data_IF_707012138930
#
_entry.id   IF_707012138930
#
_cell.length_a   1.000
_cell.length_b   1.000
_cell.length_c   1.000
_cell.angle_alpha   90.00
_cell.angle_beta   90.00
_cell.angle_gamma   90.00
#
_symmetry.space_group_name_H-M   'P 1'
#
loop_
_entity.id
_entity.type
_entity.pdbx_description
1 polymer ?
#
# COMPACT_ATOMS: atom_id res chain seq x y z
N UNK A 1 12.49 -13.51 17.59
CA UNK A 1 13.23 -14.15 17.49
C UNK A 1 13.81 -14.80 18.67
N UNK A 2 13.57 -16.27 19.07
CA UNK A 2 13.74 -16.78 19.84
C UNK A 2 15.36 -17.15 19.58
N UNK A 3 15.84 -17.31 20.14
CA UNK A 3 17.27 -18.12 20.39
C UNK A 3 17.03 -19.91 19.56
N UNK A 4 15.59 -20.17 19.57
CA UNK A 4 15.61 -21.76 19.22
C UNK A 4 15.00 -22.18 17.74
N UNK A 5 14.88 -20.90 17.09
CA UNK A 5 14.61 -20.94 15.50
C UNK A 5 16.27 -20.56 14.69
N UNK A 6 17.37 -20.90 15.30
CA UNK A 6 18.44 -20.39 14.93
C UNK A 6 18.39 -20.78 13.24
N UNK A 7 18.38 -22.21 12.88
CA UNK A 7 18.39 -22.59 10.92
C UNK A 7 17.41 -21.30 10.01
N UNK A 8 16.09 -21.29 11.09
CA UNK A 8 15.09 -20.29 10.22
C UNK A 8 15.54 -18.82 10.62
N UNK A 9 16.18 -18.71 10.78
CA UNK A 9 16.66 -16.72 11.07
C UNK A 9 18.02 -17.06 10.43
N UNK A 10 18.60 -17.78 9.99
CA UNK A 10 20.17 -17.63 8.76
C UNK A 10 19.30 -16.67 7.52
N UNK A 11 19.82 -15.47 7.58
CA UNK A 11 19.88 -14.89 6.21
C UNK A 11 20.71 -15.84 5.22
N UNK A 12 20.68 -16.48 3.64
CA UNK A 12 21.72 -16.79 3.23
C UNK A 12 22.08 -15.98 1.95
N UNK A 13 22.77 -16.27 1.05
CA UNK A 13 23.08 -15.53 0.12
C UNK A 13 21.54 -15.74 -1.14
N UNK A 14 21.28 -16.65 -1.00
CA UNK A 14 20.19 -17.09 -1.93
C UNK A 14 18.60 -16.65 -1.60
N UNK A 15 18.71 -15.88 -0.43
CA UNK A 15 17.81 -15.15 0.49
C UNK A 15 17.39 -13.94 -0.31
N UNK A 16 18.56 -13.33 -1.30
CA UNK A 16 18.88 -12.01 -1.27
C UNK A 16 18.61 -11.67 -2.72
N UNK A 17 17.57 -11.07 -3.08
CA UNK A 17 17.04 -10.39 -4.23
C UNK A 17 17.27 -9.04 -4.00
N UNK A 18 18.53 -8.98 -5.36
CA UNK A 18 18.90 -7.87 -5.67
C UNK A 18 18.10 -6.78 -6.61
N UNK A 19 17.19 -7.43 -7.27
CA UNK A 19 16.65 -6.95 -8.27
C UNK A 19 15.41 -6.21 -7.78
N UNK A 20 14.74 -6.73 -6.70
CA UNK A 20 13.38 -6.36 -5.43
C UNK A 20 14.33 -4.62 -5.21
N UNK A 21 15.53 -5.07 -4.93
CA UNK A 21 16.32 -3.82 -4.19
C UNK A 21 16.29 -2.22 -5.28
N UNK A 22 16.77 -2.76 -6.25
CA UNK A 22 17.27 -1.80 -7.72
C UNK A 22 15.48 -1.57 -8.32
N UNK A 23 14.98 -2.17 -8.01
CA UNK A 23 13.35 -2.15 -8.70
C UNK A 23 12.79 -1.16 -7.81
N UNK A 24 13.21 -0.94 -6.13
CA UNK A 24 12.76 -0.15 -5.54
C UNK A 24 13.27 1.11 -5.46
N UNK A 25 14.61 1.37 -5.69
CA UNK A 25 15.62 2.21 -5.85
C UNK A 25 14.82 3.16 -7.62
N UNK A 26 15.18 2.60 -8.55
CA UNK A 26 14.46 3.38 -9.57
C UNK A 26 12.78 3.74 -9.49
N UNK A 27 12.27 3.00 -8.65
CA UNK A 27 10.86 3.88 -8.63
C UNK A 27 10.57 4.78 -7.74
N UNK A 28 12.08 5.19 -7.17
CA UNK A 28 11.84 6.71 -6.23
C UNK A 28 12.27 6.54 -5.05
N UNK A 29 12.99 5.05 -4.59
CA UNK A 29 12.87 4.90 -3.50
C UNK A 29 14.61 4.99 -3.48
N UNK A 30 15.31 5.73 -3.97
CA UNK A 30 17.04 5.48 -4.45
C UNK A 30 17.29 6.07 -2.87
N UNK A 31 17.28 7.17 -1.90
CA UNK A 31 17.32 7.58 -0.75
C UNK A 31 17.24 6.08 0.15
N UNK A 32 16.67 5.31 0.04
CA UNK A 32 17.10 4.32 0.24
C UNK A 32 18.60 4.05 0.88
N UNK A 33 19.02 4.03 -0.02
CA UNK A 33 21.16 3.83 0.12
C UNK A 33 21.76 4.77 1.34
N UNK A 34 20.80 5.82 1.47
CA UNK A 34 21.53 6.94 2.38
C UNK A 34 20.87 6.51 3.77
N UNK A 35 20.48 5.26 4.15
CA UNK A 35 20.30 4.73 5.64
C UNK A 35 21.33 4.38 6.51
N UNK A 36 21.37 4.91 7.35
CA UNK A 36 22.96 4.49 8.20
C UNK A 36 22.08 3.59 9.53
N UNK A 37 20.83 2.89 9.37
CA UNK A 37 19.96 2.26 10.63
C UNK A 37 20.03 3.26 11.67
N UNK A 38 20.23 4.30 12.19
CA UNK A 38 19.82 4.99 13.53
C UNK A 38 18.36 4.41 14.53
N UNK A 39 17.27 4.44 13.42
CA UNK A 39 16.20 3.91 14.34
C UNK A 39 15.16 4.25 14.72
N UNK A 40 15.41 6.36 14.26
CA UNK A 40 14.78 7.40 14.60
C UNK A 40 13.53 7.27 13.86
N UNK A 41 13.02 6.57 12.89
CA UNK A 41 11.93 6.14 12.81
C UNK A 41 11.08 5.13 13.26
N UNK A 42 11.67 4.13 14.13
CA UNK A 42 11.20 3.11 14.42
C UNK A 42 10.68 4.10 15.54
N UNK A 43 11.45 4.59 16.20
CA UNK A 43 11.07 5.36 17.37
C UNK A 43 10.16 6.61 17.71
N UNK A 44 9.88 6.97 16.17
CA UNK A 44 8.81 8.03 16.05
C UNK A 44 7.79 7.18 15.64
N UNK A 45 7.68 5.61 15.49
CA UNK A 45 6.20 5.01 14.84
C UNK A 45 5.03 4.95 15.77
N UNK A 46 3.97 5.70 15.58
CA UNK A 46 2.79 5.04 16.53
C UNK A 46 2.35 3.60 16.56
N UNK A 47 2.43 3.06 15.48
CA UNK A 47 2.05 1.42 15.47
C UNK A 47 3.17 0.81 15.60
N UNK A 48 4.59 1.15 15.67
CA UNK A 48 5.70 0.11 16.04
C UNK A 48 5.75 0.01 17.65
N UNK A 49 4.99 1.03 18.45
CA UNK A 49 4.81 1.30 20.00
C UNK A 49 3.45 -0.19 20.54
N UNK A 50 3.03 -0.26 19.37
CA UNK A 50 2.14 -1.23 20.17
C UNK A 50 2.21 -2.68 19.23
N UNK A 51 3.47 -2.44 18.49
CA UNK A 51 3.34 -4.09 17.64
C UNK A 51 4.49 -4.53 17.58
N UNK A 52 4.69 -5.53 16.78
CA UNK A 52 6.25 -6.15 15.79
C UNK A 52 6.62 -4.91 14.96
N UNK A 53 5.75 -3.71 14.34
CA UNK A 53 6.40 -3.23 13.24
C UNK A 53 7.44 -2.32 13.73
N UNK A 54 8.83 -2.88 12.81
CA UNK A 54 9.84 -2.03 12.84
C UNK A 54 10.09 -1.61 11.75
N UNK A 55 9.94 -0.19 11.81
CA UNK A 55 10.32 0.75 10.21
C UNK A 55 11.65 0.72 9.81
N UNK A 56 12.71 0.40 10.78
CA UNK A 56 14.02 0.59 10.32
C UNK A 56 14.40 -0.86 9.93
N UNK A 57 13.55 -2.18 10.15
CA UNK A 57 13.92 -3.33 9.65
C UNK A 57 13.42 -3.42 8.16
N UNK A 58 12.37 -2.81 7.96
CA UNK A 58 11.52 -2.67 6.88
C UNK A 58 12.50 -2.18 5.93
N UNK A 59 13.06 -1.26 6.44
CA UNK A 59 14.43 0.04 5.26
C UNK A 59 15.58 -1.27 5.06
N UNK A 60 15.32 -2.25 6.10
CA UNK A 60 16.98 -2.60 6.02
C UNK A 60 16.74 -3.50 5.21
N UNK A 61 15.84 -4.61 5.18
CA UNK A 61 15.03 -6.07 4.15
C UNK A 61 15.10 -5.13 3.05
N UNK A 62 14.51 -4.09 2.52
CA UNK A 62 14.76 -3.48 1.02
C UNK A 62 16.11 -3.04 1.24
N UNK A 63 16.85 -2.32 1.39
CA UNK A 63 18.17 -2.09 1.01
C UNK A 63 18.64 -3.39 1.05
N UNK A 64 18.98 -4.67 1.28
CA UNK A 64 19.56 -5.70 1.40
C UNK A 64 19.25 -6.47 0.27
N UNK A 65 17.67 -6.19 -0.18
CA UNK A 65 16.96 -7.28 -1.33
C UNK A 65 16.75 -8.41 -0.36
N UNK A 66 15.68 -8.63 0.34
CA UNK A 66 15.18 -9.66 1.58
C UNK A 66 13.78 -9.62 1.08
N UNK A 67 13.40 -9.45 0.13
CA UNK A 67 12.04 -9.59 -0.54
C UNK A 67 10.71 -9.75 -0.14
N UNK A 68 11.05 -11.83 -0.04
CA UNK A 68 9.84 -12.34 0.60
C UNK A 68 9.59 -12.57 2.31
N UNK A 69 11.03 -11.74 3.16
CA UNK A 69 10.73 -11.37 4.90
C UNK A 69 10.09 -10.32 4.57
N UNK A 70 9.84 -9.22 3.23
CA UNK A 70 8.84 -8.07 3.77
C UNK A 70 7.60 -8.26 2.69
N UNK A 71 7.28 -8.54 1.78
CA UNK A 71 6.24 -8.88 1.24
C UNK A 71 5.09 -10.17 2.01
N UNK A 72 5.68 -11.11 2.44
CA UNK A 72 4.85 -11.69 3.11
C UNK A 72 4.62 -11.18 4.38
N UNK A 73 4.96 -10.31 5.16
CA UNK A 73 5.03 -9.86 6.63
C UNK A 73 3.92 -8.81 6.68
N UNK A 74 2.89 -9.27 7.61
CA UNK A 74 2.13 -8.94 7.60
C UNK A 74 1.99 -7.50 8.66
N UNK A 75 3.02 -7.27 9.36
CA UNK A 75 3.27 -5.91 9.62
C UNK A 75 3.58 -5.03 8.50
N UNK A 76 4.02 -4.95 7.73
CA UNK A 76 3.99 -4.23 6.28
C UNK A 76 3.10 -3.34 6.06
N UNK A 77 1.80 -4.25 6.48
CA UNK A 77 0.34 -3.02 6.62
C UNK A 77 -0.19 -2.24 7.45
N UNK A 78 1.16 -2.53 8.99
CA UNK A 78 0.44 -1.68 10.09
C UNK A 78 1.10 0.13 9.96
N UNK A 79 1.56 0.07 8.77
CA UNK A 79 2.27 1.74 8.20
C UNK A 79 1.22 2.50 8.06
N UNK A 80 0.39 3.46 8.98
CA UNK A 80 -0.68 4.32 8.51
C UNK A 80 -0.32 5.79 7.63
N UNK A 81 1.06 5.69 7.02
CA UNK A 81 1.41 6.62 6.25
C UNK A 81 1.54 7.88 6.54
N UNK A 82 1.57 7.87 8.21
CA UNK A 82 1.61 9.58 9.06
C UNK A 82 2.80 10.13 8.89
N UNK A 83 4.15 9.54 8.01
CA UNK A 83 5.06 10.41 7.64
C UNK A 83 6.06 10.69 8.61
N UNK A 84 5.79 11.37 10.16
CA UNK A 84 6.52 11.43 11.25
C UNK A 84 8.01 10.60 11.19
N UNK A 85 8.02 9.42 10.74
CA UNK A 85 9.72 9.02 10.61
C UNK A 85 10.27 9.41 9.42
N UNK A 86 9.72 10.10 7.92
CA UNK A 86 10.44 10.96 7.12
C UNK A 86 11.08 11.77 7.39
N UNK A 87 9.34 12.57 8.04
CA UNK A 87 10.17 13.85 8.36
C UNK A 87 11.00 14.59 9.93
N UNK A 88 11.32 13.22 10.22
CA UNK A 88 12.73 12.91 11.28
C UNK A 88 13.68 12.49 11.06
N UNK A 89 14.12 12.13 9.86
CA UNK A 89 14.97 11.39 9.05
C UNK A 89 16.17 12.11 9.03
N UNK A 90 17.10 11.87 9.65
CA UNK A 90 18.47 12.74 9.98
C UNK A 90 19.15 12.58 8.30
N UNK A 91 18.98 11.77 7.45
CA UNK A 91 19.24 10.87 6.02
C UNK A 91 18.20 11.44 5.11
N UNK A 92 17.16 11.97 5.45
CA UNK A 92 16.39 12.45 4.50
C UNK A 92 15.67 11.41 3.68
N UNK A 93 15.59 10.03 4.77
CA UNK A 93 15.36 8.61 3.44
C UNK A 93 13.94 9.25 3.05
N UNK A 94 13.21 8.56 2.15
CA UNK A 94 11.73 8.83 2.22
C UNK A 94 11.31 7.13 2.24
N UNK A 95 11.03 7.03 3.54
CA UNK A 95 10.45 6.12 4.34
C UNK A 95 9.38 5.61 3.51
N UNK A 96 8.22 6.24 3.55
CA UNK A 96 6.79 6.10 3.45
C UNK A 96 6.82 5.68 1.59
N UNK A 97 7.68 6.31 0.73
CA UNK A 97 7.46 6.26 -0.59
C UNK A 97 8.45 4.26 -0.59
N UNK A 98 8.74 3.82 -0.03
CA UNK A 98 9.69 2.92 0.10
C UNK A 98 8.40 1.50 0.60
N UNK A 99 7.93 2.27 1.97
CA UNK A 99 6.75 1.11 2.33
C UNK A 99 5.90 0.86 0.81
N UNK A 100 5.07 1.78 0.82
CA UNK A 100 3.96 1.70 -0.12
C UNK A 100 5.23 1.34 -1.86
N UNK A 101 5.84 1.22 -2.09
CA UNK A 101 6.36 0.35 -2.98
C UNK A 101 6.63 -0.90 -3.10
N UNK A 102 7.22 -1.24 -1.62
CA UNK A 102 7.04 -2.78 -0.90
C UNK A 102 5.68 -3.51 -0.97
N UNK A 103 4.82 -2.47 -0.43
CA UNK A 103 3.18 -2.53 -0.65
C UNK A 103 2.86 -3.22 -2.14
N UNK A 104 3.38 -2.66 -3.00
CA UNK A 104 3.25 -2.79 -4.60
C UNK A 104 3.54 -3.91 -4.95
N UNK A 105 4.76 -4.43 -4.52
CA UNK A 105 5.36 -5.58 -4.70
C UNK A 105 4.63 -6.62 -4.08
N UNK A 106 4.46 -6.48 -2.74
CA UNK A 106 3.05 -7.53 -1.86
C UNK A 106 1.81 -7.47 -2.69
N UNK A 107 1.76 -6.67 -3.26
CA UNK A 107 0.16 -6.85 -3.93
C UNK A 107 0.48 -7.81 -5.28
N UNK A 108 1.53 -6.99 -5.94
CA UNK A 108 1.13 -7.95 -7.53
C UNK A 108 1.81 -9.36 -6.96
N UNK A 109 2.54 -9.88 -6.09
CA UNK A 109 2.61 -11.08 -5.17
C UNK A 109 1.12 -11.92 -4.56
N UNK A 110 0.33 -11.22 -4.43
CA UNK A 110 -0.87 -11.81 -3.84
C UNK A 110 -1.12 -11.46 -2.24
N UNK A 111 -0.66 -10.56 -1.63
CA UNK A 111 -0.58 -10.57 -0.43
C UNK A 111 -1.68 -8.88 0.12
N UNK A 112 -2.04 -8.60 -1.02
CA UNK A 112 -3.21 -7.82 -0.93
C UNK A 112 -4.46 -8.51 0.09
N UNK A 113 -5.42 -7.76 1.13
CA UNK A 113 -5.86 -7.76 1.71
C UNK A 113 -7.37 -8.04 1.05
N UNK A 114 -8.57 -8.53 1.53
CA UNK A 114 -9.41 -8.79 0.61
C UNK A 114 -10.28 -7.56 0.60
N UNK A 115 -10.20 -6.66 2.16
CA UNK A 115 -10.90 -5.14 2.32
C UNK A 115 -10.50 -4.43 1.75
N UNK A 116 -9.46 -4.47 1.12
CA UNK A 116 -8.38 -3.50 0.42
C UNK A 116 -8.85 -3.74 -1.01
N UNK A 117 -8.85 -4.79 -1.37
CA UNK A 117 -9.50 -5.13 -2.97
C UNK A 117 -11.13 -4.93 -2.91
N UNK A 118 -11.76 -5.14 -2.35
CA UNK A 118 -13.26 -5.03 -2.18
C UNK A 118 -13.53 -3.02 -2.24
N UNK A 119 -12.54 -2.39 -1.76
CA UNK A 119 -12.31 -0.83 -1.51
C UNK A 119 -11.99 -0.27 -3.34
N UNK A 120 -11.30 -1.32 -3.72
CA UNK A 120 -10.75 -1.35 -5.33
C UNK A 120 -12.00 -1.63 -6.07
N UNK A 121 -13.18 -2.53 -5.81
CA UNK A 121 -13.82 -2.72 -6.59
C UNK A 121 -14.71 -1.79 -6.50
N UNK A 122 -15.28 -1.37 -5.27
CA UNK A 122 -15.80 0.27 -5.58
C UNK A 122 -15.84 1.22 -6.14
N UNK A 123 -14.17 1.54 -5.90
CA UNK A 123 -13.71 2.46 -7.53
C UNK A 123 -14.08 2.57 -9.07
N UNK A 124 -13.68 0.95 -9.01
CA UNK A 124 -13.92 0.63 -10.52
C UNK A 124 -15.82 0.59 -10.59
N UNK A 125 -16.53 0.13 -9.93
CA UNK A 125 -17.93 0.33 -9.84
C UNK A 125 -18.31 1.64 -10.40
N UNK A 126 -18.02 2.59 -9.26
CA UNK A 126 -18.85 3.77 -8.79
C UNK A 126 -17.65 5.24 -9.14
N UNK A 127 -16.41 4.67 -9.36
CA UNK A 127 -15.46 5.92 -8.82
C UNK A 127 -15.24 6.57 -7.84
N UNK A 128 -15.53 5.78 -6.69
CA UNK A 128 -16.16 6.49 -4.93
C UNK A 128 -15.19 4.73 -4.28
N UNK A 129 -14.18 5.25 -3.46
CA UNK A 129 -13.72 4.22 -2.46
C UNK A 129 -15.11 4.40 -0.93
N UNK A 130 -16.14 4.56 -1.33
CA UNK A 130 -17.24 5.08 -0.61
C UNK A 130 -18.52 4.97 -1.14
N UNK A 131 -19.19 4.55 -2.30
CA UNK A 131 -20.15 4.82 -3.16
C UNK A 131 -21.11 5.60 -2.48
N UNK A 132 -21.86 6.21 -2.85
CA UNK A 132 -23.30 6.98 -2.42
C UNK A 132 -24.71 5.96 -2.05
N UNK A 133 -25.06 6.08 -0.88
CA UNK A 133 -26.27 4.87 -0.87
C UNK A 133 -27.66 6.31 -0.74
N UNK A 134 -28.63 5.37 -0.73
CA UNK A 134 -30.07 5.97 -0.17
C UNK A 134 -29.78 7.27 0.66
N UNK A 135 -29.70 6.47 1.83
CA UNK A 135 -29.62 7.54 3.37
C UNK A 135 -28.55 8.61 3.00
N UNK A 136 -27.76 8.88 2.24
CA UNK A 136 -27.00 9.75 1.65
C UNK A 136 -27.25 10.66 0.88
N UNK A 137 -28.49 10.38 -0.10
CA UNK A 137 -28.98 11.12 -0.89
C UNK A 137 -30.14 11.75 -0.33
N UNK A 138 -30.88 11.05 0.79
CA UNK A 138 -32.11 11.71 1.74
C UNK A 138 -31.14 13.12 2.54
N UNK A 139 -30.14 12.45 3.46
CA UNK A 139 -29.43 13.44 3.37
C UNK A 139 -28.90 14.82 3.47
N UNK A 140 -28.58 14.61 1.71
CA UNK A 140 -27.77 15.66 1.00
C UNK A 140 -29.46 16.87 1.02
N UNK A 141 -30.50 16.34 0.16
CA UNK A 141 -31.43 17.14 0.15
C UNK A 141 -31.93 17.59 1.64
N UNK A 142 -32.13 16.99 2.20
CA UNK A 142 -32.69 17.13 3.95
C UNK A 142 -31.34 18.69 4.50
N UNK A 143 -30.44 18.54 3.77
CA UNK A 143 -29.93 19.47 4.18
C UNK A 143 -29.23 20.70 2.97
N UNK A 144 -30.12 20.85 2.31
CA UNK A 144 -30.12 21.43 0.64
C UNK A 144 -29.31 21.70 -0.03
N UNK A 145 -28.19 20.10 0.00
CA UNK A 145 -27.71 20.11 -0.96
C UNK A 145 -28.29 19.26 -2.21
N UNK A 146 -27.68 19.18 -3.42
CA UNK A 146 -28.75 18.05 -4.79
C UNK A 146 -27.90 16.87 -4.33
N UNK A 147 -29.20 15.99 -4.79
CA UNK A 147 -29.31 14.57 -4.33
C UNK A 147 -28.01 13.62 -4.75
N UNK A 148 -27.48 13.97 -6.03
CA UNK A 148 -26.22 13.38 -6.49
C UNK A 148 -25.12 14.07 -6.29
N UNK A 149 -24.19 13.72 -5.83
CA UNK A 149 -22.47 14.82 -5.36
C UNK A 149 -22.41 15.24 -6.89
N UNK A 150 -21.74 16.19 -7.35
CA UNK A 150 -21.16 16.65 -8.64
C UNK A 150 -19.72 16.01 -8.82
N UNK A 151 -20.35 14.42 -8.92
CA UNK A 151 -18.69 13.55 -9.39
C UNK A 151 -19.40 12.37 -10.19
N UNK A 152 -18.67 11.35 -10.14
CA UNK A 152 -18.86 10.38 -11.24
C UNK A 152 -20.36 9.74 -11.17
N UNK A 153 -21.02 10.33 -10.00
CA UNK A 153 -22.38 9.64 -9.53
C UNK A 153 -22.91 10.99 -10.83
N UNK A 154 -22.76 11.87 -10.95
CA UNK A 154 -23.93 13.19 -11.90
C UNK A 154 -23.24 12.85 -13.29
N UNK A 155 -21.63 12.11 -13.15
CA UNK A 155 -21.42 12.18 -14.50
C UNK A 155 -20.63 11.23 -14.76
N UNK A 156 -21.46 10.54 -15.62
CA UNK A 156 -21.17 9.09 -15.81
C UNK A 156 -20.45 8.97 -16.97
N UNK A 157 -19.78 10.02 -17.85
CA UNK A 157 -18.88 9.96 -19.14
C UNK A 157 -17.04 9.89 -18.24
N UNK A 158 -17.33 10.67 -16.49
CA UNK A 158 -16.29 10.80 -15.97
C UNK A 158 -15.88 8.95 -15.38
N UNK A 159 -17.09 8.92 -15.35
CA UNK A 159 -16.79 7.47 -14.83
C UNK A 159 -16.21 6.07 -16.05
N UNK A 160 -16.22 6.58 -17.37
CA UNK A 160 -15.86 5.55 -18.16
C UNK A 160 -14.51 6.33 -18.41
N UNK A 161 -13.85 7.12 -18.38
CA UNK A 161 -12.51 7.85 -18.67
C UNK A 161 -11.87 7.16 -16.85
N UNK A 162 -12.75 6.91 -15.60
CA UNK A 162 -12.16 6.64 -14.96
C UNK A 162 -11.44 4.95 -15.10
N UNK A 163 -12.45 3.90 -15.90
CA UNK A 163 -12.56 3.02 -16.13
C UNK A 163 -11.50 2.69 -17.27
N UNK A 164 -11.15 3.62 -17.79
CA UNK A 164 -10.31 3.04 -19.13
C UNK A 164 -9.36 3.75 -18.53
N UNK A 165 -8.61 4.59 -17.35
CA UNK A 165 -7.31 4.09 -17.10
C UNK A 165 -7.31 3.30 -16.18
N UNK A 166 -7.91 2.60 -15.08
CA UNK A 166 -8.38 1.41 -14.10
C UNK A 166 -7.57 0.24 -15.75
N UNK A 167 -8.47 -0.05 -16.95
CA UNK A 167 -7.86 -0.81 -17.57
C UNK A 167 -6.81 -0.83 -18.11
N UNK A 168 -5.80 0.25 -18.46
CA UNK A 168 -4.66 0.91 -19.17
C UNK A 168 -3.41 0.70 -18.11
N UNK A 169 -4.02 1.03 -16.76
CA UNK A 169 -3.26 0.95 -15.85
C UNK A 169 -2.90 -0.71 -15.13
N UNK A 170 -4.01 -1.90 -15.89
CA UNK A 170 -3.80 -2.74 -15.46
C UNK A 170 -4.22 -3.42 -13.63
N UNK A 171 -5.14 -2.62 -12.86
CA UNK A 171 -5.61 -2.52 -11.82
C UNK A 171 -6.69 -3.31 -11.43
N UNK A 172 -7.35 -3.60 -12.50
CA UNK A 172 -8.57 -4.70 -12.43
C UNK A 172 -7.95 -5.55 -12.37
N UNK A 173 -7.02 -6.37 -13.05
CA UNK A 173 -6.36 -7.54 -12.85
C UNK A 173 -5.67 -7.61 -11.59
N UNK A 174 -5.14 -6.74 -11.14
CA UNK A 174 -4.24 -6.43 -10.19
C UNK A 174 -4.97 -6.90 -9.30
N UNK A 175 -6.30 -6.87 -8.80
CA UNK A 175 -7.48 -7.11 -7.95
C UNK A 175 -7.87 -8.15 -8.11
N UNK A 176 -8.09 -8.39 -8.93
CA UNK A 176 -8.69 -9.76 -10.03
C UNK A 176 -10.26 -9.36 -10.00
N UNK A 177 -10.75 -8.47 -10.51
CA UNK A 177 -11.44 -7.91 -10.63
C UNK A 177 -12.47 -8.36 -12.27
N UNK A 178 -13.18 -8.86 -12.35
CA UNK A 178 -14.23 -9.46 -13.57
C UNK A 178 -15.50 -8.44 -14.12
N UNK A 179 -14.82 -7.87 -14.97
CA UNK A 179 -15.81 -6.76 -15.31
C UNK A 179 -17.19 -7.64 -16.00
N UNK A 180 -17.06 -8.50 -16.28
CA UNK A 180 -18.96 -9.33 -16.82
C UNK A 180 -19.55 -9.61 -15.37
N UNK A 181 -18.74 -10.32 -14.46
CA UNK A 181 -19.68 -10.84 -13.35
C UNK A 181 -19.83 -9.05 -12.63
N UNK A 182 -18.86 -7.89 -12.95
CA UNK A 182 -19.03 -7.07 -11.84
C UNK A 182 -18.49 -7.33 -10.12
N UNK A 183 -17.79 -8.50 -10.03
CA UNK A 183 -17.01 -9.00 -8.95
C UNK A 183 -15.74 -9.35 -9.06
N UNK A 184 -15.27 -9.31 -7.85
CA UNK A 184 -13.89 -10.03 -7.60
C UNK A 184 -13.34 -11.61 -7.62
N UNK A 185 -12.51 -12.13 -8.29
CA UNK A 185 -12.40 -13.69 -8.09
C UNK A 185 -11.28 -13.56 -7.18
#
# INVERSE_FOLDING_TARGET
MTLLQREENIIRKGNIDKEFSEKIKAAGGDSLEYCFQCGTCTGSCPSGRRTPYRVRQIIRKANVGLKDEIISDPALWMCTTCYSCQERCPRKVKIVDVVKLARNEAAKAGFMAPAHKAVGSFVIKTGHGVPINDATMELRKAVGLGELPPTTHQFPEALEEVQKIIKATGFDQLIGYNWETGELE
#
